data_IF_938559250360
#
_entry.id   IF_938559250360
#
_cell.length_a   1.000
_cell.length_b   1.000
_cell.length_c   1.000
_cell.angle_alpha   90.00
_cell.angle_beta   90.00
_cell.angle_gamma   90.00
#
_symmetry.space_group_name_H-M   'P 1'
#
loop_
_entity.id
_entity.type
_entity.pdbx_description
1 polymer ?
#
# COMPACT_ATOMS: atom_id res chain seq x y z
N UNK A 1 7.28 -17.01 0.18
CA UNK A 1 6.24 -15.61 0.90
C UNK A 1 5.31 -16.08 1.38
N UNK A 2 4.11 -16.20 0.00
CA UNK A 2 2.54 -16.28 0.13
C UNK A 2 1.93 -16.90 0.90
N UNK A 3 2.57 -18.23 1.09
CA UNK A 3 2.44 -19.32 1.66
C UNK A 3 2.42 -18.95 2.71
N UNK A 4 3.58 -18.30 3.65
CA UNK A 4 3.39 -18.25 4.92
C UNK A 4 2.71 -17.32 5.27
N UNK A 5 2.40 -16.05 4.78
CA UNK A 5 1.56 -14.97 4.69
C UNK A 5 0.67 -15.36 5.22
N UNK A 6 -0.27 -16.03 4.29
CA UNK A 6 -1.52 -16.68 4.65
C UNK A 6 -1.68 -18.04 5.75
N UNK A 7 -0.57 -18.38 6.36
CA UNK A 7 -0.91 -19.31 6.98
C UNK A 7 -2.10 -18.60 8.63
N UNK A 8 -1.88 -17.59 9.50
CA UNK A 8 -2.92 -16.82 9.96
C UNK A 8 -3.89 -17.03 9.31
N UNK A 9 -4.67 -16.83 8.61
CA UNK A 9 -5.61 -16.88 8.02
C UNK A 9 -6.34 -18.38 7.82
N UNK A 10 -5.30 -19.13 6.86
CA UNK A 10 -5.94 -20.76 7.04
C UNK A 10 -5.85 -21.21 8.04
N UNK A 11 -5.10 -20.60 9.19
CA UNK A 11 -5.30 -21.33 10.38
C UNK A 11 -6.23 -20.95 11.32
N UNK A 12 -7.15 -19.89 10.68
CA UNK A 12 -8.50 -19.27 11.24
C UNK A 12 -8.24 -18.11 12.67
N UNK A 13 -6.67 -17.51 12.35
CA UNK A 13 -6.26 -16.74 13.48
C UNK A 13 -6.16 -15.46 12.57
N UNK A 14 -6.59 -15.23 11.71
CA UNK A 14 -6.53 -13.92 11.23
C UNK A 14 -7.65 -13.87 10.14
N UNK A 15 -8.48 -12.94 9.50
CA UNK A 15 -9.73 -12.70 8.82
C UNK A 15 -8.88 -12.44 6.87
N UNK A 16 -8.22 -11.31 7.24
CA UNK A 16 -7.21 -10.64 6.32
C UNK A 16 -5.92 -10.96 6.38
N UNK A 17 -5.12 -10.33 5.51
CA UNK A 17 -3.70 -10.47 5.18
C UNK A 17 -3.27 -8.88 6.65
N UNK A 18 -3.93 -8.04 6.28
CA UNK A 18 -4.08 -7.25 7.11
C UNK A 18 -3.65 -6.81 8.75
N UNK A 19 -4.08 -8.63 9.31
CA UNK A 19 -4.59 -8.74 10.57
C UNK A 19 -3.80 -9.97 10.46
N UNK A 20 -3.00 -10.38 9.75
CA UNK A 20 -2.00 -11.98 9.84
C UNK A 20 -0.60 -11.45 10.84
N UNK A 21 -0.64 -11.40 11.85
CA UNK A 21 0.56 -10.70 12.76
C UNK A 21 1.89 -11.51 12.31
N UNK A 22 2.96 -10.98 12.61
CA UNK A 22 3.92 -11.72 12.05
C UNK A 22 4.68 -12.52 10.97
N UNK A 23 3.56 -12.14 10.03
CA UNK A 23 4.20 -12.01 8.39
C UNK A 23 4.73 -10.86 7.64
N UNK A 24 5.36 -11.45 6.85
CA UNK A 24 5.99 -10.30 6.07
C UNK A 24 5.02 -9.39 5.01
N UNK A 25 3.70 -9.97 5.10
CA UNK A 25 2.92 -8.81 4.09
C UNK A 25 2.62 -7.57 5.37
N UNK A 26 2.26 -8.11 6.26
CA UNK A 26 1.87 -7.24 7.47
C UNK A 26 3.09 -6.58 7.48
N UNK A 27 4.01 -6.75 8.06
CA UNK A 27 4.98 -5.71 7.62
C UNK A 27 5.15 -4.70 6.48
N UNK A 28 5.15 -5.32 5.33
CA UNK A 28 4.97 -4.68 4.38
C UNK A 28 4.51 -3.45 4.32
N UNK A 29 2.74 -4.44 4.24
CA UNK A 29 1.14 -2.98 4.63
C UNK A 29 1.31 -1.85 5.60
N UNK A 30 1.87 -2.00 7.05
CA UNK A 30 2.56 -1.48 8.00
C UNK A 30 3.56 -0.45 7.49
N UNK A 31 4.54 -1.12 6.70
CA UNK A 31 5.48 0.20 6.09
C UNK A 31 4.75 1.12 4.83
N UNK A 32 3.70 0.68 4.17
CA UNK A 32 3.29 1.30 3.23
C UNK A 32 1.86 2.43 3.62
N UNK A 33 1.52 2.01 4.52
CA UNK A 33 0.49 2.72 5.65
C UNK A 33 1.15 3.96 5.91
N UNK A 34 2.61 3.94 6.29
CA UNK A 34 3.74 5.00 6.75
C UNK A 34 4.12 5.57 5.20
N UNK A 35 4.01 5.43 4.39
CA UNK A 35 4.64 5.92 3.04
C UNK A 35 6.10 5.41 2.45
N UNK A 36 6.39 4.04 3.17
CA UNK A 36 7.39 3.64 2.89
C UNK A 36 7.49 2.12 1.96
N UNK A 37 8.01 1.99 1.15
CA UNK A 37 8.22 1.42 0.22
C UNK A 37 9.23 0.34 0.36
N UNK A 38 10.48 0.28 1.27
CA UNK A 38 11.03 0.16 2.01
C UNK A 38 10.70 -1.21 3.30
N UNK A 39 11.37 -1.95 3.64
CA UNK A 39 10.78 -2.50 4.88
C UNK A 39 12.27 -3.01 5.62
N UNK A 40 12.48 -2.70 6.94
CA UNK A 40 13.65 -2.55 7.85
C UNK A 40 13.44 -4.64 7.67
N UNK A 41 14.47 -4.86 7.37
CA UNK A 41 15.13 -6.61 7.66
C UNK A 41 14.08 -7.60 6.38
N UNK A 42 13.65 -7.02 5.57
CA UNK A 42 12.86 -7.66 4.66
C UNK A 42 13.88 -7.68 2.92
N UNK A 43 13.65 -8.32 2.32
CA UNK A 43 14.38 -7.92 0.93
C UNK A 43 13.16 -6.41 0.18
N UNK A 44 13.43 -5.57 -0.09
CA UNK A 44 12.69 -5.18 -1.23
C UNK A 44 12.37 -5.23 -2.76
N UNK A 45 10.72 -5.07 -2.78
CA UNK A 45 10.78 -5.36 -4.37
C UNK A 45 10.82 -4.37 -5.43
N UNK A 46 11.55 -4.66 -6.22
CA UNK A 46 12.35 -4.16 -7.24
C UNK A 46 11.71 -3.50 -8.50
N UNK A 47 10.85 -4.68 -8.52
CA UNK A 47 9.69 -4.38 -10.12
C UNK A 47 10.59 -5.13 -10.94
N UNK A 48 10.39 -4.85 -12.35
CA UNK A 48 10.94 -5.64 -13.29
C UNK A 48 12.22 -4.74 -14.50
N UNK A 49 12.10 -3.63 -13.75
CA UNK A 49 13.12 -2.54 -14.26
C UNK A 49 14.78 -3.22 -13.46
N UNK A 50 15.83 -4.28 -14.90
CA UNK A 50 16.80 -4.22 -14.56
C UNK A 50 18.15 -3.96 -14.58
N UNK A 51 17.74 -2.65 -14.57
CA UNK A 51 19.30 -1.85 -15.10
C UNK A 51 20.17 -1.78 -14.11
N UNK A 52 19.77 -1.53 -13.12
CA UNK A 52 21.13 -1.52 -12.09
C UNK A 52 20.96 -2.14 -10.69
N UNK A 53 19.72 -2.87 -10.30
CA UNK A 53 19.48 -3.11 -9.18
C UNK A 53 19.60 -4.51 -9.01
N UNK A 54 20.86 -4.98 -8.43
CA UNK A 54 21.55 -6.58 -8.36
C UNK A 54 20.75 -6.93 -7.26
N UNK A 55 20.15 -6.64 -5.67
CA UNK A 55 19.75 -7.02 -4.97
C UNK A 55 18.28 -6.40 -5.16
N UNK A 56 17.10 -7.75 -4.81
CA UNK A 56 15.82 -7.44 -4.71
C UNK A 56 15.19 -8.44 -4.93
N UNK A 57 13.91 -8.55 -4.70
CA UNK A 57 12.91 -9.08 -4.82
C UNK A 57 12.35 -8.94 -6.53
N UNK A 58 12.67 -9.56 -7.81
CA UNK A 58 12.35 -8.72 -9.10
C UNK A 58 10.67 -9.10 -9.46
N UNK A 59 10.07 -8.35 -8.60
CA UNK A 59 8.62 -8.29 -8.77
C UNK A 59 7.88 -7.17 -8.17
N UNK A 60 7.09 -6.54 -8.39
CA UNK A 60 6.57 -5.33 -7.73
C UNK A 60 5.95 -5.90 -6.69
N UNK A 61 5.71 -4.93 -5.85
CA UNK A 61 5.22 -4.89 -4.25
C UNK A 61 3.40 -5.01 -4.55
N UNK A 62 2.94 -4.31 -5.22
CA UNK A 62 1.38 -4.13 -5.49
C UNK A 62 1.15 -5.64 -6.09
N UNK A 63 1.92 -6.11 -7.55
CA UNK A 63 1.64 -6.97 -7.85
C UNK A 63 1.63 -8.59 -7.27
N UNK A 64 2.35 -8.20 -6.16
CA UNK A 64 2.38 -9.72 -4.82
C UNK A 64 1.03 -9.39 -3.79
N UNK A 65 0.95 -8.46 -3.39
CA UNK A 65 -0.11 -8.10 -2.35
C UNK A 65 -1.39 -8.61 -3.33
N UNK A 66 -1.64 -8.39 -4.20
CA UNK A 66 -2.60 -9.10 -5.36
C UNK A 66 -2.88 -10.42 -5.18
N UNK A 67 -1.52 -11.12 -5.49
CA UNK A 67 -1.45 -12.23 -5.62
C UNK A 67 -1.73 -13.00 -4.61
N UNK A 68 -1.25 -12.75 -3.48
CA UNK A 68 -1.87 -13.12 -1.68
C UNK A 68 -3.09 -13.04 -1.53
N UNK A 69 -3.81 -12.23 -1.82
CA UNK A 69 -5.01 -11.41 -1.98
C UNK A 69 -5.74 -12.85 -2.71
N UNK A 70 -5.85 -13.31 -4.22
CA UNK A 70 -5.96 -14.04 -4.67
C UNK A 70 -6.05 -15.49 -4.42
N UNK A 71 -4.77 -15.80 -3.71
CA UNK A 71 -4.36 -17.08 -3.29
C UNK A 71 -5.08 -17.22 -2.02
N UNK A 72 -5.11 -16.31 -0.90
CA UNK A 72 -6.23 -15.88 0.21
C UNK A 72 -7.49 -16.46 -0.08
N UNK A 73 -7.86 -16.02 -1.24
CA UNK A 73 -9.67 -16.24 -0.96
C UNK A 73 -9.77 -17.58 -1.88
N UNK A 74 -8.61 -18.47 -2.34
CA UNK A 74 -8.60 -19.92 -2.90
C UNK A 74 -9.18 -20.72 -1.60
N UNK A 75 -10.64 -21.39 -1.74
CA UNK A 75 -10.99 -22.62 -0.78
C UNK A 75 -9.82 -23.93 -0.73
N UNK A 76 -9.50 -24.43 -0.05
CA UNK A 76 -8.96 -25.25 0.03
C UNK A 76 -9.15 -26.72 0.74
N UNK A 77 -9.86 -27.47 0.66
CA UNK A 77 -10.51 -28.66 1.36
C UNK A 77 -9.23 -29.06 2.69
N UNK A 78 -8.14 -28.65 2.37
CA UNK A 78 -7.31 -29.16 3.38
C UNK A 78 -7.20 -28.26 3.89
N UNK A 79 -7.58 -26.70 3.85
CA UNK A 79 -7.03 -25.64 4.96
C UNK A 79 -9.15 -25.18 5.80
N UNK A 80 -8.67 -24.73 7.16
CA UNK A 80 -9.63 -24.39 7.67
C UNK A 80 -10.26 -22.68 7.67
N UNK A 81 -9.50 -22.22 7.06
CA UNK A 81 -9.94 -20.53 6.59
C UNK A 81 -9.51 -19.63 5.51
N UNK A 82 -9.86 -19.21 5.26
CA UNK A 82 -9.67 -18.01 3.60
C UNK A 82 -10.33 -16.74 3.47
N UNK A 83 -10.11 -16.17 3.34
CA UNK A 83 -10.18 -14.79 2.55
C UNK A 83 -11.85 -14.18 2.32
N UNK A 84 -12.86 -14.21 2.86
CA UNK A 84 -14.11 -13.97 2.65
C UNK A 84 -14.21 -13.15 0.98
N UNK A 85 -15.16 -13.33 -0.01
CA UNK A 85 -14.95 -13.42 -1.13
C UNK A 85 -15.93 -12.07 -0.89
N UNK A 86 -16.85 -12.07 -0.48
CA UNK A 86 -17.16 -10.44 0.16
C UNK A 86 -16.67 -9.55 0.52
N UNK A 87 -15.38 -9.45 1.07
CA UNK A 87 -14.67 -8.54 1.32
C UNK A 87 -13.96 -8.26 0.14
N UNK A 88 -14.24 -6.66 -0.53
CA UNK A 88 -13.21 -5.68 -1.09
C UNK A 88 -12.26 -5.77 -1.31
N UNK A 89 -11.48 -6.10 -2.56
CA UNK A 89 -9.97 -6.35 -2.71
C UNK A 89 -8.98 -5.71 -1.85
N UNK A 90 -7.82 -6.47 -1.82
CA UNK A 90 -6.75 -5.34 -0.20
C UNK A 90 -6.26 -4.51 -1.03
N UNK A 91 -5.85 -4.45 -2.33
CA UNK A 91 -5.64 -2.79 -2.73
C UNK A 91 -6.62 -1.45 -2.64
N UNK A 92 -8.17 -2.25 -2.62
CA UNK A 92 -9.13 -1.23 -2.33
C UNK A 92 -9.15 -0.79 -0.56
N UNK A 93 -9.12 -1.88 -0.02
CA UNK A 93 -8.61 -2.01 1.54
C UNK A 93 -7.72 -1.13 2.27
N UNK A 94 -6.44 -1.06 0.75
CA UNK A 94 -5.64 -0.40 1.79
C UNK A 94 -5.11 1.41 0.66
N UNK A 95 -6.26 1.43 -0.46
CA UNK A 95 -6.44 2.73 -0.94
C UNK A 95 -7.10 3.73 -0.23
N UNK A 96 -5.72 4.90 -0.56
CA UNK A 96 -6.61 6.29 0.33
C UNK A 96 -7.80 6.39 0.10
N UNK A 97 -8.56 6.93 1.24
CA UNK A 97 -10.27 7.33 1.13
C UNK A 97 -10.70 7.47 -0.24
N UNK A 98 -10.92 6.80 -0.71
CA UNK A 98 -11.46 7.03 -2.46
C UNK A 98 -12.03 8.80 -2.70
N UNK A 99 -12.43 9.60 -1.79
CA UNK A 99 -12.79 10.63 -1.56
C UNK A 99 -11.40 11.77 -1.95
N UNK A 100 -10.03 11.59 -1.58
CA UNK A 100 -8.82 12.29 -1.59
C UNK A 100 -8.30 11.90 -3.22
N UNK A 101 -8.86 10.67 -3.94
CA UNK A 101 -8.59 10.43 -5.09
C UNK A 101 -9.00 11.11 -6.12
N UNK A 102 -10.39 11.15 -6.19
CA UNK A 102 -11.41 11.65 -6.70
C UNK A 102 -11.36 13.45 -6.49
N UNK A 103 -11.28 13.68 -5.37
CA UNK A 103 -10.53 15.31 -4.89
C UNK A 103 -9.34 15.65 -5.46
N UNK A 104 -8.41 14.90 -5.80
CA UNK A 104 -7.01 14.85 -6.69
C UNK A 104 -7.23 15.24 -8.28
N UNK A 105 -7.83 14.47 -8.28
CA UNK A 105 -8.45 14.17 -9.55
C UNK A 105 -9.21 15.43 -10.62
N UNK A 106 -10.24 15.98 -9.64
CA UNK A 106 -11.24 16.89 -10.06
C UNK A 106 -10.89 17.91 -9.52
N UNK A 107 -9.79 18.09 -8.59
CA UNK A 107 -9.42 19.22 -7.86
C UNK A 107 -8.32 19.95 -8.51
N UNK A 108 -7.38 19.04 -9.55
CA UNK A 108 -5.98 19.26 -10.12
C UNK A 108 -6.40 20.24 -11.34
N UNK A 109 -7.42 20.31 -12.82
CA UNK A 109 -7.78 20.67 -13.41
C UNK A 109 -8.33 22.29 -12.98
N UNK A 110 -9.54 22.05 -12.19
CA UNK A 110 -10.02 23.31 -12.10
C UNK A 110 -9.45 24.65 -11.58
N UNK A 111 -8.41 24.75 -11.18
CA UNK A 111 -8.10 25.67 -10.38
C UNK A 111 -6.51 25.47 -10.73
N UNK A 112 -5.83 26.72 -10.99
CA UNK A 112 -3.93 26.38 -10.83
C UNK A 112 -3.38 26.35 -9.88
N UNK A 113 -3.56 24.95 -8.63
CA UNK A 113 -3.03 24.92 -7.86
C UNK A 113 -2.01 24.20 -7.99
N UNK A 114 -0.63 24.98 -7.26
CA UNK A 114 0.83 25.08 -8.08
C UNK A 114 1.06 23.81 -6.92
N UNK A 115 0.85 23.20 -6.06
CA UNK A 115 1.16 22.04 -4.96
C UNK A 115 0.04 21.13 -4.29
N UNK A 116 0.89 20.23 -4.36
CA UNK A 116 -0.23 18.64 -3.82
C UNK A 116 1.26 18.04 -2.58
N UNK A 117 0.07 17.64 -1.42
CA UNK A 117 0.91 17.35 -0.14
C UNK A 117 0.15 17.70 1.25
N UNK A 118 0.83 16.68 1.73
CA UNK A 118 0.39 16.56 3.35
C UNK A 118 0.38 17.87 3.57
N UNK A 119 -0.07 18.57 4.69
CA UNK A 119 0.13 19.56 5.48
C UNK A 119 1.19 19.95 5.66
N UNK A 120 2.02 19.34 6.36
CA UNK A 120 3.47 18.82 6.69
C UNK A 120 4.61 19.07 5.67
N UNK A 121 3.96 18.67 4.33
CA UNK A 121 4.88 18.96 3.57
C UNK A 121 4.77 20.25 2.51
N UNK A 122 3.41 20.67 2.53
CA UNK A 122 3.11 22.08 2.28
C UNK A 122 3.73 23.13 3.10
N UNK A 123 3.16 22.84 4.45
CA UNK A 123 3.75 24.01 5.13
C UNK A 123 5.69 24.30 4.99
N UNK A 124 6.48 22.52 5.11
CA UNK A 124 7.88 22.63 4.37
C UNK A 124 7.95 23.29 3.67
N UNK A 125 7.35 23.07 2.21
CA UNK A 125 7.76 23.51 1.27
C UNK A 125 7.09 25.33 1.60
N UNK A 126 7.06 25.48 1.80
CA UNK A 126 6.37 27.30 2.16
C UNK A 126 7.48 27.95 3.08
N UNK A 127 7.77 27.28 4.30
CA UNK A 127 9.04 27.86 4.94
C UNK A 127 10.61 27.96 3.89
N UNK A 128 10.64 26.96 3.14
CA UNK A 128 11.37 26.33 2.43
C UNK A 128 12.04 27.37 0.96
N UNK A 129 10.60 27.58 0.45
CA UNK A 129 10.82 28.58 -0.63
C UNK A 129 10.37 29.87 -0.44
N UNK A 130 10.03 30.19 0.62
CA UNK A 130 9.85 31.64 1.02
C UNK A 130 8.40 32.64 0.43
N UNK A 131 8.12 31.96 0.89
CA UNK A 131 6.63 31.79 0.35
C UNK A 131 5.37 32.12 1.83
N UNK A 132 4.88 33.46 1.22
CA UNK A 132 4.15 33.77 2.53
C UNK A 132 2.73 33.12 2.17
N UNK A 133 2.24 32.77 1.16
CA UNK A 133 0.58 31.53 0.59
C UNK A 133 1.48 30.56 -0.16
N UNK A 134 0.64 29.34 0.11
CA UNK A 134 0.68 27.96 -0.63
C UNK A 134 -0.75 27.56 -1.13
N UNK A 135 -1.34 27.99 -2.69
CA UNK A 135 -2.21 27.33 -3.13
C UNK A 135 -2.52 25.84 -3.22
N UNK A 136 -2.70 24.70 -2.72
CA UNK A 136 -2.35 23.56 -3.37
C UNK A 136 -3.76 23.00 -2.42
N UNK A 137 -3.85 21.33 -3.25
CA UNK A 137 -4.75 20.83 -2.82
C UNK A 137 -3.65 19.45 -1.44
N UNK A 138 -4.43 19.55 -0.38
CA UNK A 138 -3.87 19.15 0.97
C UNK A 138 -4.35 16.87 0.70
N UNK A 139 -3.50 16.08 0.86
CA UNK A 139 -3.91 15.03 1.09
C UNK A 139 -3.36 14.47 2.28
N UNK A 140 -4.34 13.71 2.75
CA UNK A 140 -3.91 13.42 4.07
C UNK A 140 -2.74 11.96 4.33
#
# INVERSE_FOLDING_TARGET
>A
MAYVDLNPIRAKIADTPEQSDHTSIKTRLTSLNKGQTTTRSLLDFTGYEHKNKSHGIPFRLMDYIELVDWIGRQVREDKRGHIDERQPDILERLSFPQQECLKLCTELETKPRLWIGSTKHLTHAKQKLNRQRIVGIHIS
#
